data_IF_587923044345
#
_entry.id   IF_587923044345
#
_cell.length_a   1.000
_cell.length_b   1.000
_cell.length_c   1.000
_cell.angle_alpha   90.00
_cell.angle_beta   90.00
_cell.angle_gamma   90.00
#
_symmetry.space_group_name_H-M   'P 1'
#
loop_
_entity.id
_entity.type
_entity.pdbx_description
1 polymer ?
#
# COMPACT_ATOMS: atom_id res chain seq x y z
N UNK A 1 -3.90 -24.07 20.53
CA UNK A 1 -2.94 -23.12 20.55
C UNK A 1 -2.28 -22.03 21.71
N UNK A 2 -1.56 -22.30 21.91
CA UNK A 2 -0.83 -21.43 23.54
C UNK A 2 -1.08 -19.53 22.90
N UNK A 3 -1.02 -19.42 24.79
CA UNK A 3 -0.85 -17.86 24.32
C UNK A 3 -0.35 -17.12 23.40
N UNK A 4 1.08 -17.81 23.43
CA UNK A 4 2.04 -16.95 22.81
C UNK A 4 1.93 -17.47 21.31
N UNK A 5 1.37 -18.17 20.74
CA UNK A 5 1.41 -18.27 19.30
C UNK A 5 0.20 -17.44 18.89
N UNK A 6 -0.95 -17.55 19.92
CA UNK A 6 -1.27 -16.22 19.50
C UNK A 6 -1.10 -15.49 19.10
N UNK A 7 -0.06 -14.33 20.21
CA UNK A 7 -0.08 -13.28 19.94
C UNK A 7 1.02 -13.39 19.03
N UNK A 8 1.98 -13.74 18.68
CA UNK A 8 2.59 -13.95 17.74
C UNK A 8 2.12 -14.15 16.45
N UNK A 9 1.32 -14.99 15.99
CA UNK A 9 0.66 -15.30 14.70
C UNK A 9 -0.03 -14.28 14.14
N UNK A 10 -0.90 -13.21 15.27
CA UNK A 10 -1.84 -11.89 15.56
C UNK A 10 -0.95 -10.95 14.71
N UNK A 11 0.48 -11.13 15.50
CA UNK A 11 1.57 -9.63 15.11
C UNK A 11 1.72 -9.94 13.81
N UNK A 12 1.86 -11.00 13.60
CA UNK A 12 2.58 -10.99 12.36
C UNK A 12 1.67 -11.10 11.25
N UNK A 13 -0.10 -11.53 11.12
CA UNK A 13 -1.14 -10.83 10.15
C UNK A 13 -1.03 -9.37 10.53
N UNK A 14 -0.91 -8.76 11.54
CA UNK A 14 -0.88 -7.49 11.92
C UNK A 14 -0.38 -6.30 10.87
N UNK A 15 0.83 -6.97 10.83
CA UNK A 15 2.52 -6.15 10.15
C UNK A 15 1.92 -6.76 8.49
N UNK A 16 1.38 -7.78 8.00
CA UNK A 16 0.38 -8.16 6.67
C UNK A 16 -0.36 -7.00 6.42
N UNK A 17 -1.56 -6.98 7.32
CA UNK A 17 -2.48 -6.05 7.22
C UNK A 17 -2.29 -4.46 6.84
N UNK A 18 -1.27 -3.84 7.99
CA UNK A 18 -0.86 -2.86 7.96
C UNK A 18 0.21 -2.82 6.73
N UNK A 19 1.13 -3.29 6.35
CA UNK A 19 1.70 -3.26 5.31
C UNK A 19 1.22 -1.63 4.02
N UNK A 20 0.27 -2.47 3.44
CA UNK A 20 -0.88 -1.37 2.57
C UNK A 20 -0.72 0.29 3.11
N UNK A 21 -1.44 0.18 4.09
CA UNK A 21 -1.91 1.40 5.11
C UNK A 21 -0.64 2.26 5.10
N UNK A 22 0.86 1.65 5.71
CA UNK A 22 1.99 2.02 5.94
C UNK A 22 2.29 3.21 4.78
N UNK A 23 2.27 1.93 3.32
CA UNK A 23 2.82 3.11 2.03
C UNK A 23 1.74 3.97 1.71
N UNK A 24 0.27 4.08 1.85
CA UNK A 24 -0.35 5.31 1.78
C UNK A 24 0.16 5.98 2.96
N UNK A 25 0.21 6.23 3.93
CA UNK A 25 0.31 6.97 4.99
C UNK A 25 1.76 7.71 4.81
N UNK A 26 2.71 6.93 4.40
CA UNK A 26 4.08 7.97 3.98
C UNK A 26 3.60 8.52 3.17
N UNK A 27 2.78 8.21 1.77
CA UNK A 27 2.52 8.93 0.41
C UNK A 27 1.65 10.33 1.23
N UNK A 28 0.53 10.05 1.96
CA UNK A 28 -0.09 11.52 2.29
C UNK A 28 0.63 12.64 3.21
N UNK A 29 1.56 11.83 4.26
CA UNK A 29 2.40 12.82 5.15
C UNK A 29 2.73 13.71 4.19
N UNK A 30 3.54 13.41 2.40
CA UNK A 30 4.20 14.03 1.69
C UNK A 30 3.15 15.09 1.20
N UNK A 31 1.91 14.86 1.10
CA UNK A 31 0.95 15.52 0.13
C UNK A 31 0.39 16.50 1.01
N UNK A 32 -0.06 16.20 2.21
CA UNK A 32 -0.34 17.29 3.12
C UNK A 32 0.85 17.85 3.98
N UNK A 33 1.98 17.60 3.82
CA UNK A 33 3.00 18.90 3.68
C UNK A 33 3.33 19.78 2.28
N UNK A 34 2.95 19.22 1.59
CA UNK A 34 3.12 19.93 0.50
C UNK A 34 1.62 21.02 0.04
N UNK A 35 0.73 20.99 1.59
CA UNK A 35 -0.39 21.73 1.30
C UNK A 35 -1.99 20.82 0.70
N UNK A 36 -1.70 19.94 -0.13
CA UNK A 36 -2.75 19.00 -0.22
C UNK A 36 -3.40 17.90 0.30
N UNK A 37 -4.79 18.22 0.68
CA UNK A 37 -5.35 17.12 1.69
C UNK A 37 -6.02 16.27 0.90
N UNK A 38 -5.40 14.89 0.64
CA UNK A 38 -6.14 13.77 -0.15
C UNK A 38 -7.12 12.94 0.42
N UNK A 39 -8.45 12.96 0.83
CA UNK A 39 -9.07 12.00 1.19
C UNK A 39 -9.44 10.95 0.23
N UNK A 40 -8.93 11.11 -0.99
CA UNK A 40 -9.18 10.13 -2.37
C UNK A 40 -8.20 8.70 -2.23
N UNK A 41 -7.28 8.65 -1.24
CA UNK A 41 -6.14 7.60 -1.03
C UNK A 41 -6.89 6.38 -1.42
N UNK A 42 -8.00 6.12 -0.26
CA UNK A 42 -8.34 4.80 -0.65
C UNK A 42 -9.23 4.38 -1.83
N UNK A 43 -9.60 5.76 -2.48
CA UNK A 43 -9.85 5.28 -4.22
C UNK A 43 -8.77 4.52 -4.92
N UNK A 44 -7.56 5.58 -4.50
CA UNK A 44 -6.23 4.97 -5.47
C UNK A 44 -5.77 4.33 -5.11
N UNK A 45 -6.15 3.75 -3.60
CA UNK A 45 -5.36 2.00 -3.67
C UNK A 45 -6.07 0.81 -3.77
N UNK A 46 -7.41 1.37 -4.13
CA UNK A 46 -8.47 -0.31 -4.41
C UNK A 46 -8.45 -0.18 -5.82
N UNK A 47 -7.76 0.97 -6.66
CA UNK A 47 -7.91 1.00 -7.93
C UNK A 47 -6.51 0.41 -8.42
N UNK A 48 -6.03 0.85 -7.47
CA UNK A 48 -4.15 0.15 -7.89
C UNK A 48 -4.43 -1.62 -7.33
N UNK A 49 -5.09 -2.20 -6.67
CA UNK A 49 -5.31 -2.92 -5.82
C UNK A 49 -6.13 -3.83 -7.11
N UNK A 50 -7.06 -3.60 -7.96
CA UNK A 50 -7.52 -3.99 -8.94
C UNK A 50 -6.86 -4.24 -10.09
N UNK A 51 -6.27 -3.46 -10.65
CA UNK A 51 -5.21 -3.35 -11.75
C UNK A 51 -3.76 -4.22 -11.22
N UNK A 52 -3.41 -4.21 -10.22
CA UNK A 52 -2.57 -5.34 -9.60
C UNK A 52 -2.64 -6.76 -9.88
N UNK A 53 -4.06 -6.74 -8.86
CA UNK A 53 -4.19 -8.10 -9.19
C UNK A 53 -4.71 -9.01 -10.69
N UNK A 54 -5.28 -7.90 -11.33
CA UNK A 54 -5.40 -8.37 -12.84
C UNK A 54 -4.44 -8.57 -13.76
N UNK A 55 -3.20 -7.34 -13.58
CA UNK A 55 -1.64 -8.01 -14.06
C UNK A 55 -1.54 -9.16 -13.75
N UNK A 56 -0.46 -9.03 -12.16
CA UNK A 56 -0.39 -9.97 -11.53
C UNK A 56 -0.72 -11.04 -12.26
N UNK A 57 -2.01 -11.39 -12.11
CA UNK A 57 -2.91 -12.72 -12.44
C UNK A 57 -2.51 -13.14 -14.00
N UNK A 58 -2.93 -12.42 -14.74
CA UNK A 58 -2.77 -12.73 -16.40
C UNK A 58 -1.23 -12.68 -16.64
N UNK A 59 -0.59 -11.91 -16.35
CA UNK A 59 1.62 -12.14 -16.71
C UNK A 59 1.68 -12.92 -15.90
N UNK A 60 1.43 -13.39 -14.54
CA UNK A 60 1.84 -14.43 -13.68
C UNK A 60 3.00 -14.12 -13.43
N UNK A 61 3.09 -12.40 -12.67
CA UNK A 61 4.14 -11.89 -12.55
C UNK A 61 3.92 -10.93 -11.33
N UNK A 62 4.00 -11.28 -10.38
CA UNK A 62 3.74 -10.20 -9.02
C UNK A 62 4.31 -8.86 -9.07
N UNK A 63 5.22 -8.55 -9.34
CA UNK A 63 6.21 -7.35 -9.86
C UNK A 63 6.03 -6.82 -10.98
N UNK A 64 5.16 -7.32 -11.86
CA UNK A 64 4.14 -6.03 -12.88
C UNK A 64 3.09 -5.93 -12.30
N UNK A 65 2.55 -7.29 -11.04
CA UNK A 65 1.18 -6.27 -10.58
C UNK A 65 1.94 -5.10 -9.96
N UNK A 66 2.42 -4.97 -9.38
CA UNK A 66 2.96 -4.44 -8.10
C UNK A 66 3.40 -2.87 -8.56
N UNK A 67 3.78 -3.09 -9.94
CA UNK A 67 4.65 -1.82 -10.87
C UNK A 67 3.05 -1.06 -11.55
N UNK A 68 1.79 -1.43 -12.40
CA UNK A 68 0.93 -1.42 -12.16
C UNK A 68 -0.17 -0.90 -11.52
N UNK A 69 0.03 -1.35 -9.91
CA UNK A 69 -0.59 -0.96 -8.97
C UNK A 69 -0.33 0.60 -8.72
N UNK A 70 0.90 0.67 -8.51
CA UNK A 70 1.68 1.76 -8.29
C UNK A 70 1.49 2.68 -9.23
N UNK A 71 1.39 2.47 -10.44
CA UNK A 71 1.27 3.39 -11.52
C UNK A 71 -0.35 4.14 -11.83
N UNK A 72 -1.33 2.92 -11.50
CA UNK A 72 -2.50 3.41 -11.56
C UNK A 72 -3.00 4.07 -10.22
N UNK A 73 -2.62 4.10 -9.20
CA UNK A 73 -2.70 4.98 -7.69
C UNK A 73 -1.99 6.32 -8.21
N UNK A 74 -0.60 6.21 -9.06
CA UNK A 74 -0.17 7.83 -9.25
C UNK A 74 -0.99 8.24 -10.02
N UNK A 75 -1.50 7.51 -11.16
CA UNK A 75 -2.16 8.45 -11.79
C UNK A 75 -3.52 8.83 -11.71
N UNK A 76 -4.04 7.96 -10.94
CA UNK A 76 -5.33 8.35 -9.45
C UNK A 76 -5.15 10.19 -9.01
N UNK A 77 -3.43 9.86 -8.33
CA UNK A 77 -2.89 11.08 -7.59
C UNK A 77 -3.05 12.22 -8.37
N UNK A 78 -2.53 12.01 -9.49
CA UNK A 78 -2.44 13.07 -10.60
C UNK A 78 -3.34 13.68 -11.10
N UNK A 79 -4.52 12.62 -11.26
CA UNK A 79 -5.99 13.05 -11.21
C UNK A 79 -6.33 14.50 -10.33
N UNK A 80 -6.27 13.72 -9.15
CA UNK A 80 -6.68 14.55 -7.93
C UNK A 80 -6.18 16.18 -7.68
N UNK A 81 -4.67 15.34 -8.41
CA UNK A 81 -3.46 16.95 -7.83
C UNK A 81 -3.79 17.92 -9.13
N UNK A 82 -4.72 17.78 -10.47
CA UNK A 82 -4.32 18.41 -11.26
C UNK A 82 -5.95 19.39 -10.95
N UNK A 83 -7.43 18.45 -10.12
CA UNK A 83 -8.28 19.19 -9.76
C UNK A 83 -8.05 19.99 -8.77
N UNK A 84 -7.17 19.58 -7.75
CA UNK A 84 -7.13 20.56 -6.31
C UNK A 84 -5.79 21.57 -6.74
N UNK A 85 -5.08 21.33 -7.01
CA UNK A 85 -3.67 22.77 -7.06
C UNK A 85 -4.20 23.32 -8.51
N UNK A 86 -4.19 22.81 -10.14
CA UNK A 86 -3.92 23.22 -11.25
C UNK A 86 -5.69 23.95 -11.39
N UNK A 87 -6.73 23.71 -11.05
CA UNK A 87 -8.27 24.10 -11.11
C UNK A 87 -8.72 24.36 -10.10
N UNK A 88 -7.81 24.23 -8.61
CA UNK A 88 -8.01 25.04 -7.31
C UNK A 88 -9.29 24.96 -7.26
N UNK A 89 -10.44 23.48 -7.31
CA UNK A 89 -11.00 22.99 -6.82
C UNK A 89 -11.27 22.55 -5.05
N UNK A 90 -11.94 22.33 -4.72
CA UNK A 90 -12.31 21.87 -2.98
C UNK A 90 -11.47 20.36 -3.22
N UNK A 91 -10.56 20.42 -2.51
CA UNK A 91 -9.64 19.08 -2.60
C UNK A 91 -10.51 17.99 -2.08
N UNK A 92 -11.34 18.70 -0.86
CA UNK A 92 -11.92 17.49 0.10
C UNK A 92 -13.79 16.90 -0.87
N UNK A 93 -14.10 17.60 -1.91
CA UNK A 93 -14.83 17.17 -2.52
C UNK A 93 -13.72 16.11 -3.82
N UNK A 94 -12.97 16.47 -4.21
CA UNK A 94 -12.35 15.71 -5.31
C UNK A 94 -11.48 14.64 -4.63
N UNK A 95 -11.38 14.49 -3.44
CA UNK A 95 -10.76 13.21 -2.72
C UNK A 95 -11.68 12.49 -2.49
N UNK A 96 -12.62 12.97 -2.33
CA UNK A 96 -14.43 12.15 -1.40
C UNK A 96 -14.96 11.65 -2.94
N UNK A 97 -14.82 12.20 -4.03
CA UNK A 97 -15.37 12.00 -5.42
C UNK A 97 -14.59 10.89 -5.81
N UNK A 98 -13.15 10.88 -5.72
CA UNK A 98 -12.36 9.62 -6.41
C UNK A 98 -12.07 8.60 -5.45
N UNK A 99 -12.44 8.98 -4.22
CA UNK A 99 -12.90 7.64 -3.08
C UNK A 99 -14.00 6.94 -3.95
N UNK A 100 -15.30 7.51 -4.48
CA UNK A 100 -16.33 7.01 -4.85
C UNK A 100 -16.58 6.59 -5.83
N UNK A 101 -15.95 7.11 -6.51
CA UNK A 101 -14.99 6.59 -7.91
C UNK A 101 -14.82 5.15 -8.39
N UNK A 102 -13.46 5.43 -7.15
CA UNK A 102 -12.46 3.93 -6.92
C UNK A 102 -13.35 3.00 -7.12
N UNK A 103 -14.10 2.68 -5.63
CA UNK A 103 -15.32 1.90 -5.50
C UNK A 103 -16.27 1.31 -6.16
N UNK A 104 -16.79 2.62 -7.00
CA UNK A 104 -17.02 1.87 -8.19
C UNK A 104 -16.92 1.24 -9.63
N UNK A 105 -15.82 2.14 -9.83
CA UNK A 105 -15.06 1.55 -10.87
C UNK A 105 -14.32 -0.03 -10.88
N UNK A 106 -13.28 -0.42 -9.57
CA UNK A 106 -12.95 -1.19 -9.35
C UNK A 106 -14.04 -2.33 -8.96
N UNK A 107 -15.10 -2.50 -8.37
CA UNK A 107 -16.31 -2.65 -8.23
C UNK A 107 -16.58 -3.64 -9.32
N UNK A 108 -16.93 -2.63 -10.80
CA UNK A 108 -16.82 -3.31 -11.82
C UNK A 108 -16.14 -3.98 -12.64
N UNK A 109 -14.60 -3.30 -12.51
CA UNK A 109 -13.12 -4.37 -12.96
C UNK A 109 -13.19 -5.49 -12.57
N UNK A 110 -13.21 -5.29 -11.19
CA UNK A 110 -13.33 -6.50 -9.93
C UNK A 110 -13.89 -7.95 -10.25
N UNK A 111 -14.81 -7.65 -10.73
CA UNK A 111 -15.84 -8.48 -10.67
C UNK A 111 -15.83 -10.46 -10.98
N UNK A 112 -15.11 -10.35 -11.80
CA UNK A 112 -14.69 -11.43 -12.62
C UNK A 112 -13.50 -11.92 -11.97
N UNK A 113 -12.75 -11.49 -10.91
CA UNK A 113 -11.75 -11.87 -10.42
C UNK A 113 -11.78 -11.82 -8.73
N UNK A 114 -13.08 -11.70 -8.19
CA UNK A 114 -13.66 -12.08 -6.79
C UNK A 114 -13.34 -13.73 -6.99
N UNK A 115 -12.45 -13.80 -5.41
CA UNK A 115 -12.63 -15.16 -4.99
C UNK A 115 -11.25 -16.21 -5.91
N UNK A 116 -10.54 -15.59 -6.75
CA UNK A 116 -9.76 -16.51 -7.43
C UNK A 116 -8.17 -15.96 -7.09
N UNK A 117 -7.53 -16.86 -6.57
CA UNK A 117 -6.39 -17.19 -6.37
C UNK A 117 -5.22 -16.31 -6.95
N UNK A 118 -4.49 -15.62 -6.85
CA UNK A 118 -3.24 -15.47 -7.36
C UNK A 118 -2.79 -16.54 -7.81
N UNK A 119 -1.90 -16.78 -9.15
CA UNK A 119 -1.28 -18.05 -9.77
C UNK A 119 0.08 -18.29 -9.51
N UNK A 120 0.71 -16.85 -8.88
CA UNK A 120 1.98 -16.46 -8.41
C UNK A 120 1.80 -15.55 -7.30
N UNK A 121 1.91 -15.71 -6.11
CA UNK A 121 2.04 -15.09 -5.13
C UNK A 121 3.33 -14.32 -5.14
N UNK A 122 3.15 -13.03 -4.49
CA UNK A 122 5.03 -12.58 -3.53
C UNK A 122 5.25 -13.31 -3.12
N UNK A 123 6.87 -13.57 -3.15
CA UNK A 123 7.68 -14.12 -2.02
C UNK A 123 7.94 -13.84 -1.08
N UNK A 124 7.51 -14.39 0.29
CA UNK A 124 8.07 -14.56 1.39
C UNK A 124 9.74 -13.79 1.62
N UNK A 125 9.58 -13.59 2.53
CA UNK A 125 11.06 -12.87 3.13
C UNK A 125 11.35 -13.30 4.83
N UNK A 126 12.01 -14.53 5.22
CA UNK A 126 12.91 -14.85 6.47
C UNK A 126 14.10 -14.17 6.63
N UNK A 127 14.22 -13.52 7.51
CA UNK A 127 15.80 -12.82 8.06
C UNK A 127 16.32 -13.68 8.71
N UNK A 128 17.47 -14.40 8.47
CA UNK A 128 18.03 -15.13 9.20
C UNK A 128 19.03 -14.20 10.51
N UNK A 129 18.96 -15.46 11.69
CA UNK A 129 19.19 -15.07 12.70
C UNK A 129 18.46 -13.96 13.83
N UNK A 130 17.81 -13.05 12.69
CA UNK A 130 16.57 -12.24 13.52
C UNK A 130 15.69 -13.10 13.91
N UNK A 131 14.68 -14.08 12.72
CA UNK A 131 14.09 -15.31 12.62
C UNK A 131 14.20 -15.81 14.35
N UNK A 132 15.21 -16.18 14.47
CA UNK A 132 15.84 -17.17 15.51
C UNK A 132 15.03 -16.50 17.23
N UNK A 133 14.91 -15.13 16.97
CA UNK A 133 15.01 -14.59 18.21
C UNK A 133 13.57 -15.04 19.13
N UNK A 134 13.47 -15.55 20.02
CA UNK A 134 11.98 -16.24 20.72
C UNK A 134 10.93 -14.33 21.19
N UNK A 135 9.54 -14.96 20.38
CA UNK A 135 8.68 -14.22 20.79
C UNK A 135 8.61 -12.77 19.02
N UNK A 136 9.92 -12.08 18.98
CA UNK A 136 9.93 -11.21 18.27
C UNK A 136 10.60 -12.00 16.61
N UNK A 137 11.14 -13.22 16.42
CA UNK A 137 11.30 -13.58 15.48
C UNK A 137 9.92 -13.90 14.49
N UNK A 138 8.83 -14.97 14.83
CA UNK A 138 8.12 -15.63 14.62
C UNK A 138 6.70 -14.12 14.26
N UNK A 139 7.05 -13.00 14.90
CA UNK A 139 6.30 -12.07 14.86
C UNK A 139 6.71 -10.98 14.04
N UNK A 140 7.59 -10.82 13.55
CA UNK A 140 8.35 -9.33 12.46
C UNK A 140 9.26 -10.14 11.70
N UNK A 141 9.63 -10.88 11.79
CA UNK A 141 11.01 -11.47 10.52
C UNK A 141 10.82 -13.11 10.31
N UNK A 142 9.83 -13.49 10.25
CA UNK A 142 9.23 -14.49 9.65
C UNK A 142 8.82 -14.53 8.60
N UNK A 143 8.77 -14.95 7.71
CA UNK A 143 7.58 -15.32 6.55
C UNK A 143 6.85 -13.59 6.06
N UNK A 144 7.46 -12.49 5.95
CA UNK A 144 6.98 -11.53 5.89
C UNK A 144 6.98 -11.19 4.43
N UNK A 145 5.81 -10.21 4.03
CA UNK A 145 6.49 -9.60 2.61
C UNK A 145 7.64 -8.75 2.09
N UNK A 146 8.58 -8.72 1.35
CA UNK A 146 9.54 -7.54 1.40
C UNK A 146 8.85 -6.39 1.19
N UNK A 147 7.70 -5.67 0.55
CA UNK A 147 7.02 -4.33 0.82
C UNK A 147 7.18 -4.31 2.27
N UNK A 148 6.97 -5.08 3.15
CA UNK A 148 6.69 -4.52 3.90
C UNK A 148 8.38 -3.91 5.04
N UNK A 149 9.51 -4.88 4.69
CA UNK A 149 10.51 -4.35 5.26
C UNK A 149 11.04 -2.79 4.56
N UNK A 150 10.60 -2.80 3.06
CA UNK A 150 11.18 -1.82 1.93
C UNK A 150 9.85 -0.93 1.97
N UNK A 151 8.67 -0.82 3.05
CA UNK A 151 7.94 0.40 3.60
C UNK A 151 8.53 0.79 4.85
N UNK A 152 9.48 0.12 6.01
CA UNK A 152 10.06 0.51 6.76
C UNK A 152 11.43 1.55 6.55
N UNK A 153 11.76 0.81 6.20
CA UNK A 153 13.11 1.20 5.21
C UNK A 153 12.72 2.89 4.56
N UNK A 154 11.44 2.90 3.78
CA UNK A 154 11.37 4.47 3.29
C UNK A 154 10.72 4.80 4.24
N UNK A 155 9.93 4.54 5.30
CA UNK A 155 9.25 5.73 6.12
C UNK A 155 10.37 5.99 7.16
N UNK A 156 11.68 5.36 7.61
CA UNK A 156 13.25 6.12 8.05
C UNK A 156 13.82 7.18 6.96
N UNK A 157 13.87 6.60 5.82
CA UNK A 157 14.30 7.91 4.41
C UNK A 157 13.49 8.48 4.36
N UNK A 158 12.01 8.45 4.33
CA UNK A 158 11.07 10.14 4.07
C UNK A 158 11.22 10.80 5.34
N UNK A 159 11.11 9.94 6.50
CA UNK A 159 11.08 10.59 7.68
C UNK A 159 12.63 11.57 8.14
N UNK A 160 13.61 10.95 7.29
CA UNK A 160 14.96 11.93 7.14
C UNK A 160 15.23 12.99 6.21
N UNK A 161 14.28 12.52 5.06
CA UNK A 161 13.96 13.42 4.10
C UNK A 161 12.97 15.03 4.45
N UNK A 162 12.21 14.42 4.95
CA UNK A 162 11.65 15.31 5.58
C UNK A 162 11.63 16.36 6.96
N UNK A 163 12.70 16.02 7.30
CA UNK A 163 13.19 16.64 8.65
C UNK A 163 14.67 17.50 8.72
N UNK A 164 15.94 16.73 7.60
CA UNK A 164 17.11 16.96 7.58
C UNK A 164 17.23 17.45 6.34
N UNK A 165 16.32 17.81 5.26
CA UNK A 165 17.08 17.99 3.92
C UNK A 165 16.09 19.03 3.31
N UNK A 166 16.63 19.93 2.53
CA UNK A 166 16.25 20.90 1.73
C UNK A 166 14.58 20.56 0.70
N UNK A 167 14.40 19.25 0.67
CA UNK A 167 13.48 19.08 -0.26
C UNK A 167 12.10 18.42 0.66
N UNK A 168 12.34 18.35 2.25
CA UNK A 168 10.83 18.38 3.00
C UNK A 168 11.15 19.97 3.67
#
# INVERSE_FOLDING_TARGET
>A
MDFLDLLTSTSARALAFSTPLLWAALGEIYAERAGVVNLGVEGMMILGAVAGFIVGQTSGSPLLGLVLAAGVGGVAALVHAFIAVTLRANQYVSGLALTIFGLGLSGLLGREWVGQPLVNSMTFVTVPVLSEIPILGPALFTDQYLLTYAGLVAAALLWFVLHHTRLG
#
